data_IF_779076138756
#
_entry.id   IF_779076138756
#
_cell.length_a   1.000
_cell.length_b   1.000
_cell.length_c   1.000
_cell.angle_alpha   90.00
_cell.angle_beta   90.00
_cell.angle_gamma   90.00
#
_symmetry.space_group_name_H-M   'P 1'
#
loop_
_entity.id
_entity.type
_entity.pdbx_description
1 polymer ?
#
# COMPACT_ATOMS: atom_id res chain seq x y z
N UNK A 1 -10.23 7.92 49.19
CA UNK A 1 -9.82 7.15 47.99
C UNK A 1 -10.57 7.49 46.56
N UNK A 2 -9.65 8.31 45.81
CA UNK A 2 -9.74 8.98 44.58
C UNK A 2 -8.91 8.07 43.38
N UNK A 3 -10.36 6.87 42.80
CA UNK A 3 -9.90 5.92 41.87
C UNK A 3 -9.99 7.69 40.85
N UNK A 4 -8.63 7.69 40.06
CA UNK A 4 -8.54 8.40 39.33
C UNK A 4 -9.00 7.54 37.92
N UNK A 5 -9.88 7.91 37.32
CA UNK A 5 -10.08 7.01 36.11
C UNK A 5 -9.07 6.91 35.13
N UNK A 6 -8.35 5.72 34.74
CA UNK A 6 -7.46 5.41 33.87
C UNK A 6 -7.90 5.46 32.43
N UNK A 7 -9.01 6.20 32.36
CA UNK A 7 -10.02 5.78 30.67
C UNK A 7 -9.32 6.79 29.76
N UNK A 8 -8.09 7.02 29.46
CA UNK A 8 -7.99 7.72 28.33
C UNK A 8 -6.33 7.41 27.89
N UNK A 9 -5.95 6.74 28.20
CA UNK A 9 -5.11 6.25 26.81
C UNK A 9 -5.62 5.24 25.76
N UNK A 10 -5.84 6.05 24.57
CA UNK A 10 -6.79 5.44 23.42
C UNK A 10 -5.30 4.14 23.45
N UNK A 11 -5.40 2.83 23.76
CA UNK A 11 -4.71 1.67 23.43
C UNK A 11 -5.29 1.41 21.72
N UNK A 12 -4.18 2.25 20.75
CA UNK A 12 -4.50 1.46 19.62
C UNK A 12 -5.35 -0.35 19.69
N UNK A 13 -6.34 -0.85 19.13
CA UNK A 13 -6.73 -1.99 20.00
C UNK A 13 -5.12 -2.72 18.74
N UNK A 14 -5.04 -4.09 20.21
CA UNK A 14 -4.12 -5.04 19.67
C UNK A 14 -4.70 -5.26 17.78
N UNK A 15 -5.73 -5.18 17.58
CA UNK A 15 -5.67 -5.58 15.76
C UNK A 15 -5.02 -4.75 14.85
N UNK A 16 -4.63 -3.69 15.65
CA UNK A 16 -3.31 -3.05 14.24
C UNK A 16 -1.98 -3.77 14.51
N UNK A 17 -1.82 -4.76 15.66
CA UNK A 17 -0.40 -5.62 15.62
C UNK A 17 -1.40 -6.55 15.65
N UNK A 18 -1.70 -7.38 14.84
CA UNK A 18 -1.94 -8.68 14.74
C UNK A 18 -0.87 -9.38 15.04
N UNK A 19 0.31 -8.89 15.84
CA UNK A 19 1.20 -9.73 16.93
C UNK A 19 -0.15 -10.28 18.36
N UNK A 20 -0.41 -11.79 18.66
CA UNK A 20 -0.87 -11.99 19.87
C UNK A 20 0.41 -12.84 20.36
N UNK A 21 0.80 -11.62 21.01
CA UNK A 21 2.39 -11.62 21.99
C UNK A 21 1.72 -11.31 23.10
N UNK A 22 0.99 -12.15 24.40
CA UNK A 22 0.89 -11.97 25.86
C UNK A 22 2.10 -11.13 26.68
N UNK A 23 3.29 -11.43 26.06
CA UNK A 23 4.47 -10.35 26.54
C UNK A 23 4.59 -9.30 26.53
N UNK A 24 4.17 -9.29 25.42
CA UNK A 24 4.40 -8.07 24.32
C UNK A 24 3.02 -6.85 24.75
N UNK A 25 3.74 -5.51 25.54
CA UNK A 25 2.62 -4.27 25.80
C UNK A 25 2.99 -2.81 25.62
N UNK A 26 2.49 -3.18 24.07
CA UNK A 26 2.72 -2.01 23.28
C UNK A 26 2.21 -0.80 24.10
N UNK A 27 3.19 0.39 24.17
CA UNK A 27 2.80 1.68 25.00
C UNK A 27 3.08 2.75 23.77
N UNK A 28 1.87 3.47 22.82
CA UNK A 28 1.65 4.35 21.91
C UNK A 28 1.24 5.53 22.61
N UNK A 29 2.01 6.69 22.06
CA UNK A 29 2.24 7.88 22.86
C UNK A 29 1.25 8.75 21.18
N UNK A 30 0.09 8.79 21.16
CA UNK A 30 -0.27 9.38 19.45
C UNK A 30 -1.46 10.28 19.73
N UNK A 31 -1.66 10.84 18.97
CA UNK A 31 -2.69 11.26 18.78
C UNK A 31 -3.86 10.63 17.62
N UNK A 32 -4.80 10.81 18.67
CA UNK A 32 -6.38 9.97 17.69
C UNK A 32 -6.46 10.55 16.07
N UNK A 33 -6.35 12.16 15.85
CA UNK A 33 -6.26 12.39 14.60
C UNK A 33 -5.56 13.73 14.49
N UNK A 34 -5.03 14.11 13.16
CA UNK A 34 -4.14 15.24 12.78
C UNK A 34 -4.86 16.38 13.40
N UNK A 35 -6.61 16.51 12.87
CA UNK A 35 -7.11 17.61 13.50
C UNK A 35 -7.14 18.10 14.57
N UNK A 36 -7.07 16.96 16.35
CA UNK A 36 -7.11 17.68 17.52
C UNK A 36 -5.80 18.29 17.69
N UNK A 37 -4.80 18.10 16.88
CA UNK A 37 -3.70 19.12 17.03
C UNK A 37 -3.58 20.91 16.98
N UNK A 38 -4.80 20.73 15.67
CA UNK A 38 -5.12 22.01 15.54
C UNK A 38 -6.14 22.72 16.23
N UNK A 39 -7.02 21.83 16.68
CA UNK A 39 -8.00 22.55 17.37
C UNK A 39 -8.39 22.14 18.95
N UNK A 40 -7.64 21.35 19.68
CA UNK A 40 -7.52 21.59 21.39
C UNK A 40 -6.05 21.16 21.45
N UNK A 41 -5.27 22.15 22.27
CA UNK A 41 -3.91 21.58 22.68
C UNK A 41 -3.47 20.73 23.88
N UNK A 42 -5.21 20.47 24.53
CA UNK A 42 -4.83 20.04 25.34
C UNK A 42 -4.52 18.29 25.42
N UNK A 43 -4.90 17.97 23.96
CA UNK A 43 -4.66 16.62 23.28
C UNK A 43 -3.13 16.17 23.27
N UNK A 44 -2.54 17.77 22.87
CA UNK A 44 -1.18 17.82 22.64
C UNK A 44 -0.13 16.58 23.40
N UNK A 45 -1.14 16.66 24.94
CA UNK A 45 -0.11 15.38 25.85
C UNK A 45 -0.59 14.10 25.51
N UNK A 46 -1.20 13.61 24.90
CA UNK A 46 -1.06 12.19 24.53
C UNK A 46 0.26 11.67 23.63
N UNK A 47 0.66 12.29 23.20
CA UNK A 47 2.03 12.61 22.26
C UNK A 47 3.19 12.95 22.79
N UNK A 48 2.77 13.77 23.81
CA UNK A 48 3.74 14.38 24.55
C UNK A 48 3.55 14.33 25.99
N UNK A 49 3.85 12.70 27.16
CA UNK A 49 3.55 12.89 28.53
C UNK A 49 4.44 13.52 29.11
N UNK A 50 5.60 14.40 28.34
CA UNK A 50 6.32 15.25 29.36
C UNK A 50 6.27 16.64 28.80
N UNK A 51 5.23 17.29 28.41
CA UNK A 51 4.63 18.27 28.08
C UNK A 51 4.32 19.06 29.19
N UNK A 52 4.81 20.67 29.38
CA UNK A 52 4.92 20.83 31.00
C UNK A 52 5.76 20.60 31.76
N UNK A 53 6.72 19.86 31.55
CA UNK A 53 7.99 19.62 32.50
C UNK A 53 9.21 19.70 31.75
N UNK A 54 9.48 18.71 30.73
CA UNK A 54 11.00 18.91 29.90
C UNK A 54 10.81 19.47 28.19
N UNK A 55 9.34 19.19 27.65
CA UNK A 55 9.09 19.51 26.67
C UNK A 55 7.85 20.80 26.60
N UNK A 56 8.38 21.90 26.78
CA UNK A 56 7.64 23.01 26.47
C UNK A 56 6.91 23.27 25.28
N UNK A 57 5.18 24.30 26.17
CA UNK A 57 4.08 24.08 25.03
C UNK A 57 4.44 25.29 24.06
N UNK A 58 5.51 26.00 24.30
CA UNK A 58 5.33 27.43 23.64
C UNK A 58 6.76 27.00 22.11
N UNK A 59 7.51 25.61 22.25
CA UNK A 59 8.26 25.03 21.41
C UNK A 59 7.12 24.52 20.50
N UNK A 60 6.62 23.85 20.73
CA UNK A 60 5.03 22.86 19.87
C UNK A 60 4.20 24.09 19.49
N UNK A 61 4.35 25.23 19.88
CA UNK A 61 2.93 26.49 19.00
C UNK A 61 4.61 26.75 17.83
N UNK A 62 5.70 27.08 18.15
CA UNK A 62 6.86 27.80 17.43
C UNK A 62 6.38 26.65 16.07
N UNK A 63 6.86 25.77 16.51
CA UNK A 63 6.87 24.53 15.04
C UNK A 63 5.76 24.15 14.24
N UNK A 64 4.54 24.65 14.99
CA UNK A 64 3.62 24.25 14.72
C UNK A 64 2.96 26.17 13.28
N UNK A 65 3.56 26.95 14.42
CA UNK A 65 3.65 28.28 13.23
C UNK A 65 4.59 28.08 11.99
N UNK A 66 5.39 27.84 12.37
CA UNK A 66 6.42 27.35 10.89
C UNK A 66 5.86 26.49 10.18
N UNK A 67 5.30 25.25 10.51
CA UNK A 67 4.92 24.46 9.61
C UNK A 67 3.17 24.79 8.82
N UNK A 68 2.79 26.00 8.83
CA UNK A 68 1.64 26.41 8.55
C UNK A 68 2.20 26.51 6.82
N UNK A 69 3.07 27.32 6.44
CA UNK A 69 3.69 27.96 5.30
C UNK A 69 5.04 26.99 4.46
N UNK A 70 5.15 25.71 5.23
CA UNK A 70 6.24 24.91 4.96
C UNK A 70 5.78 23.34 5.17
N UNK A 71 5.67 22.43 3.91
CA UNK A 71 5.17 21.18 4.24
C UNK A 71 6.27 20.29 4.50
N UNK A 72 7.52 19.99 4.28
CA UNK A 72 8.45 19.64 4.81
C UNK A 72 8.57 20.04 6.56
N UNK A 73 8.85 20.52 7.10
CA UNK A 73 8.22 21.18 8.57
C UNK A 73 7.19 20.63 9.00
N UNK A 74 5.83 20.48 8.51
CA UNK A 74 4.62 19.86 8.40
C UNK A 74 4.59 18.55 9.09
N UNK A 75 5.39 17.67 7.94
CA UNK A 75 5.75 16.26 7.75
C UNK A 75 6.52 16.19 9.28
N UNK A 76 7.66 16.79 9.52
CA UNK A 76 8.35 16.80 10.31
C UNK A 76 8.05 16.45 11.90
N UNK A 77 7.08 17.56 11.91
CA UNK A 77 6.31 17.82 13.44
C UNK A 77 5.34 17.00 13.77
N UNK A 78 4.52 16.69 12.73
CA UNK A 78 3.64 15.63 13.00
C UNK A 78 3.91 14.38 13.03
N UNK A 79 5.21 13.81 12.59
CA UNK A 79 5.91 12.41 12.98
C UNK A 79 6.63 12.72 13.81
N UNK A 80 7.48 13.36 14.19
CA UNK A 80 8.38 13.21 15.87
C UNK A 80 7.69 14.46 16.51
N UNK A 81 7.05 15.30 16.33
CA UNK A 81 6.22 15.97 17.96
C UNK A 81 5.08 15.40 17.89
N UNK A 82 4.21 15.15 16.99
CA UNK A 82 2.88 14.06 17.55
C UNK A 82 2.63 13.10 17.59
N UNK A 83 3.51 11.99 16.67
CA UNK A 83 4.00 10.58 16.60
C UNK A 83 2.59 10.16 15.76
N UNK A 84 2.17 11.32 14.43
CA UNK A 84 1.19 10.82 13.66
C UNK A 84 2.28 10.54 12.26
N UNK A 85 2.13 9.28 11.61
CA UNK A 85 2.80 8.73 11.07
C UNK A 85 2.07 9.43 9.19
N UNK A 86 2.96 10.01 8.62
CA UNK A 86 3.46 10.67 7.69
C UNK A 86 3.85 10.18 6.31
N UNK A 87 3.52 10.20 4.60
CA UNK A 87 4.15 10.05 4.32
C UNK A 87 5.56 10.90 3.65
N UNK A 88 6.83 10.64 3.10
CA UNK A 88 7.76 11.46 2.66
C UNK A 88 7.54 12.55 2.13
N UNK A 89 7.86 14.17 2.31
CA UNK A 89 7.94 14.67 1.21
C UNK A 89 8.06 14.26 -0.19
N UNK A 90 7.02 15.07 -0.96
CA UNK A 90 7.64 14.61 -2.38
C UNK A 90 6.50 13.54 -2.28
N UNK A 91 5.75 12.50 -1.42
CA UNK A 91 5.37 11.40 -2.21
C UNK A 91 4.01 11.68 -2.69
N UNK A 92 3.65 10.90 -3.68
CA UNK A 92 2.56 10.79 -4.44
C UNK A 92 1.36 10.99 -3.59
N UNK A 93 1.26 10.44 -2.93
CA UNK A 93 -0.21 10.47 -1.90
C UNK A 93 0.53 10.39 -0.44
N UNK A 94 -0.73 11.38 0.33
CA UNK A 94 -0.64 11.37 2.00
C UNK A 94 -1.16 9.69 2.88
N UNK A 95 -0.59 10.13 3.59
CA UNK A 95 -0.89 8.77 4.34
C UNK A 95 -2.44 8.67 4.84
N UNK A 96 -3.11 9.92 5.28
CA UNK A 96 -4.68 9.80 5.00
C UNK A 96 -5.04 9.24 3.69
N UNK A 97 -4.87 9.60 2.48
CA UNK A 97 -5.30 9.36 0.92
C UNK A 97 -5.16 7.50 1.15
N UNK A 98 -4.00 6.95 1.71
CA UNK A 98 -4.10 5.79 1.20
C UNK A 98 -4.81 5.17 3.20
N UNK A 99 -4.80 5.54 3.94
CA UNK A 99 -5.77 4.88 4.78
C UNK A 99 -6.85 4.67 4.54
N UNK A 100 -7.72 3.37 4.49
CA UNK A 100 -8.67 2.69 4.44
C UNK A 100 -9.07 2.07 5.64
N UNK A 101 -9.68 2.31 6.60
CA UNK A 101 -9.32 1.07 7.35
C UNK A 101 -11.19 0.33 7.51
N UNK A 102 -11.94 0.26 6.22
CA UNK A 102 -12.68 -0.78 5.27
C UNK A 102 -11.80 -2.08 4.90
N UNK A 103 -12.38 -3.02 6.01
CA UNK A 103 -12.38 -4.50 5.38
C UNK A 103 -13.06 -4.74 4.18
N UNK A 104 -13.02 -6.09 4.08
CA UNK A 104 -13.95 -6.56 2.55
C UNK A 104 -14.73 -7.09 3.42
N UNK A 105 -16.18 -6.70 3.73
CA UNK A 105 -17.08 -6.76 4.16
C UNK A 105 -18.01 -7.63 3.01
N UNK A 106 -17.71 -7.84 1.98
CA UNK A 106 -18.21 -8.64 0.98
C UNK A 106 -17.71 -9.79 0.28
N UNK A 107 -18.65 -10.72 -0.15
CA UNK A 107 -17.97 -12.05 -0.64
C UNK A 107 -17.14 -11.14 -1.97
N UNK A 108 -15.94 -11.74 -2.06
CA UNK A 108 -15.67 -11.75 -4.02
C UNK A 108 -15.57 -12.83 -4.51
N UNK A 109 -16.10 -14.12 -3.79
CA UNK A 109 -16.02 -15.25 -4.83
C UNK A 109 -16.81 -15.40 -6.23
N UNK A 110 -16.54 -15.97 -6.88
CA UNK A 110 -16.94 -16.32 -7.83
C UNK A 110 -17.52 -15.40 -8.92
N UNK A 111 -16.41 -13.97 -8.91
CA UNK A 111 -16.03 -12.37 -9.41
C UNK A 111 -15.28 -12.50 -10.85
N UNK A 112 -15.44 -12.08 -11.60
CA UNK A 112 -14.84 -11.37 -12.60
C UNK A 112 -13.72 -10.63 -12.45
N UNK A 113 -12.75 -10.58 -12.34
CA UNK A 113 -11.65 -9.45 -12.31
C UNK A 113 -10.81 -9.38 -13.25
N UNK A 114 -10.10 -8.18 -13.05
CA UNK A 114 -8.77 -7.36 -14.22
C UNK A 114 -7.17 -8.02 -13.15
N UNK A 115 -6.64 -8.76 -13.46
CA UNK A 115 -5.43 -9.71 -12.80
C UNK A 115 -4.43 -8.49 -13.56
N UNK A 116 -3.12 -8.12 -12.86
CA UNK A 116 -2.17 -7.64 -13.43
C UNK A 116 -0.94 -8.08 -12.25
N UNK A 117 0.42 -7.92 -13.07
CA UNK A 117 1.70 -7.60 -12.18
C UNK A 117 2.51 -7.15 -12.56
N UNK A 118 3.55 -7.10 -11.84
CA UNK A 118 5.12 -6.62 -11.83
C UNK A 118 6.03 -7.38 -11.18
N UNK A 119 6.73 -7.96 -12.71
CA UNK A 119 7.38 -8.73 -12.31
C UNK A 119 9.13 -8.33 -12.14
N UNK A 120 9.80 -9.05 -11.17
CA UNK A 120 11.44 -8.77 -10.93
C UNK A 120 11.74 -10.18 -10.86
N UNK A 121 12.91 -9.94 -11.25
CA UNK A 121 13.97 -11.47 -10.88
C UNK A 121 14.40 -11.49 -9.78
N UNK A 122 15.28 -10.41 -9.07
CA UNK A 122 15.93 -10.86 -8.43
C UNK A 122 16.02 -10.15 -6.85
N UNK A 123 15.96 -8.48 -6.89
CA UNK A 123 16.01 -7.33 -6.19
C UNK A 123 14.81 -7.03 -5.39
N UNK A 124 14.13 -6.90 -6.47
CA UNK A 124 12.54 -6.21 -5.93
C UNK A 124 11.61 -7.52 -5.84
N UNK A 125 10.54 -6.76 -4.99
CA UNK A 125 9.30 -7.26 -4.79
C UNK A 125 9.00 -8.06 -6.30
N UNK A 126 7.92 -8.94 -6.45
CA UNK A 126 7.38 -9.12 -7.76
C UNK A 126 5.58 -9.52 -6.75
N UNK A 127 5.12 -8.68 -7.69
CA UNK A 127 3.61 -8.26 -7.24
C UNK A 127 2.55 -8.61 -8.13
N UNK A 128 1.75 -9.34 -7.67
CA UNK A 128 0.42 -9.86 -8.33
C UNK A 128 -0.97 -9.40 -7.66
N UNK A 129 -2.21 -8.74 -8.60
CA UNK A 129 -3.07 -7.90 -8.21
C UNK A 129 -4.26 -8.85 -8.70
N UNK A 130 -5.38 -8.43 -8.41
CA UNK A 130 -6.42 -9.13 -8.19
C UNK A 130 -7.27 -7.92 -8.12
N UNK A 131 -8.28 -6.96 -9.60
CA UNK A 131 -8.95 -5.71 -9.06
C UNK A 131 -10.17 -6.23 -9.53
N UNK A 132 -11.11 -6.04 -8.29
CA UNK A 132 -12.66 -6.55 -8.38
C UNK A 132 -13.42 -5.25 -8.34
N UNK A 133 -14.13 -5.12 -9.88
CA UNK A 133 -14.80 -3.81 -9.37
C UNK A 133 -16.72 -4.25 -8.97
N UNK A 134 -16.84 -3.57 -7.32
CA UNK A 134 -18.57 -4.30 -7.27
C UNK A 134 -19.24 -2.76 -6.37
N UNK A 135 -20.26 -2.39 -7.41
CA UNK A 135 -20.80 -0.78 -7.21
C UNK A 135 -19.63 -0.08 -7.99
N UNK A 136 -19.40 1.34 -6.85
CA UNK A 136 -18.20 2.18 -7.31
C UNK A 136 -17.24 1.72 -6.59
N UNK A 137 -16.62 0.66 -5.41
CA UNK A 137 -16.06 0.39 -4.97
C UNK A 137 -15.18 -0.91 -5.99
N UNK A 138 -13.77 -0.35 -6.01
CA UNK A 138 -12.42 -1.47 -6.25
C UNK A 138 -12.19 -1.97 -5.54
N UNK A 139 -12.06 -3.50 -5.57
CA UNK A 139 -11.75 -4.59 -4.36
C UNK A 139 -10.58 -5.30 -4.53
N UNK A 140 -9.47 -4.71 -4.25
CA UNK A 140 -8.08 -5.10 -4.67
C UNK A 140 -7.53 -6.25 -3.69
N UNK A 141 -7.13 -7.10 -4.14
CA UNK A 141 -6.68 -8.65 -3.88
C UNK A 141 -4.83 -8.69 -4.19
N UNK A 142 -4.01 -7.70 -3.35
CA UNK A 142 -2.42 -8.07 -3.71
C UNK A 142 -2.28 -9.43 -3.34
N UNK A 143 -1.09 -9.89 -3.84
CA UNK A 143 -0.05 -10.74 -3.37
C UNK A 143 1.78 -10.60 -3.66
N UNK A 144 2.37 -10.75 -2.45
CA UNK A 144 3.48 -10.99 -2.78
C UNK A 144 4.80 -11.66 -3.05
N UNK A 145 5.58 -11.46 -3.69
CA UNK A 145 6.70 -12.64 -3.95
C UNK A 145 7.97 -12.28 -3.51
N UNK A 146 9.02 -13.09 -3.08
CA UNK A 146 9.98 -12.67 -2.88
C UNK A 146 11.56 -13.88 -2.73
N UNK A 147 12.63 -13.62 -3.04
CA UNK A 147 13.64 -14.69 -3.17
C UNK A 147 13.79 -15.11 -1.69
N UNK A 148 14.36 -15.91 -0.92
CA UNK A 148 14.42 -16.70 0.28
C UNK A 148 15.30 -16.00 1.05
N UNK A 149 16.51 -16.36 0.06
CA UNK A 149 17.93 -15.77 0.42
C UNK A 149 18.19 -14.42 0.66
N UNK A 150 17.52 -13.61 -0.14
CA UNK A 150 17.70 -11.96 0.26
C UNK A 150 16.65 -11.30 1.21
N UNK A 151 15.62 -12.10 1.90
CA UNK A 151 14.89 -11.83 2.93
C UNK A 151 15.29 -11.25 4.21
N UNK A 152 16.29 -11.46 4.67
CA UNK A 152 17.20 -10.97 5.89
C UNK A 152 17.83 -9.86 5.16
N UNK A 153 18.60 -9.46 4.36
CA UNK A 153 19.12 -8.81 3.63
C UNK A 153 18.24 -7.37 3.81
N UNK A 154 17.38 -8.03 2.84
CA UNK A 154 16.30 -6.66 2.74
C UNK A 154 15.54 -6.15 3.84
N UNK A 155 15.10 -7.51 5.20
CA UNK A 155 15.09 -6.72 6.40
C UNK A 155 15.18 -5.27 6.79
N UNK A 156 17.05 -6.05 6.75
CA UNK A 156 18.00 -4.52 6.87
C UNK A 156 17.50 -3.25 6.45
N UNK A 157 17.81 -3.76 5.15
CA UNK A 157 17.88 -2.23 3.90
C UNK A 157 16.74 -1.82 3.98
N UNK A 158 15.79 -2.28 4.03
CA UNK A 158 14.28 -1.89 3.58
C UNK A 158 13.92 -1.41 5.17
N UNK A 159 13.81 -2.02 6.43
CA UNK A 159 13.49 -1.63 7.80
C UNK A 159 12.04 -1.96 7.66
N UNK A 160 11.84 -3.16 7.19
CA UNK A 160 10.45 -3.04 7.22
C UNK A 160 10.50 -5.00 7.25
N UNK A 161 9.09 -5.17 7.99
CA UNK A 161 9.26 -6.62 9.07
C UNK A 161 8.74 -7.89 7.30
N UNK A 162 9.60 -8.11 6.56
CA UNK A 162 9.32 -9.52 5.75
C UNK A 162 9.03 -10.98 5.95
N UNK A 163 9.62 -11.02 6.91
CA UNK A 163 9.31 -12.10 7.92
C UNK A 163 7.99 -12.43 8.70
N UNK A 164 7.54 -11.18 9.34
CA UNK A 164 6.31 -10.95 9.33
C UNK A 164 5.26 -11.23 8.38
N UNK A 165 5.43 -10.81 7.95
CA UNK A 165 4.53 -10.45 6.61
C UNK A 165 4.73 -12.13 5.97
N UNK A 166 5.55 -12.33 5.60
CA UNK A 166 5.40 -13.48 5.22
C UNK A 166 4.46 -14.58 6.62
N UNK A 167 5.05 -14.75 7.37
CA UNK A 167 4.11 -15.47 8.41
C UNK A 167 2.38 -14.80 8.24
N UNK A 168 2.36 -13.94 7.84
CA UNK A 168 0.86 -13.82 7.83
C UNK A 168 -0.10 -13.96 6.11
N UNK A 169 1.04 -14.87 5.40
CA UNK A 169 0.57 -15.19 4.55
C UNK A 169 0.16 -13.79 3.10
N UNK A 170 0.88 -12.62 3.81
CA UNK A 170 0.90 -11.31 2.29
C UNK A 170 2.12 -11.62 1.75
N UNK A 171 3.17 -12.31 2.11
CA UNK A 171 4.41 -12.43 1.13
C UNK A 171 4.83 -14.39 1.10
N UNK A 172 5.11 -14.59 -0.46
CA UNK A 172 5.49 -15.85 -0.63
C UNK A 172 7.00 -15.88 -1.00
N UNK A 173 7.16 -16.85 -0.26
CA UNK A 173 8.82 -17.40 -0.36
C UNK A 173 8.92 -17.69 -1.28
N UNK A 174 9.84 -17.76 -2.31
CA UNK A 174 10.57 -18.17 -3.71
C UNK A 174 12.23 -19.03 -2.97
N UNK A 175 12.22 -20.08 -3.11
CA UNK A 175 13.31 -20.57 -3.14
C UNK A 175 14.86 -20.05 -3.80
N UNK A 176 15.71 -20.24 -3.30
CA UNK A 176 17.01 -19.57 -3.51
C UNK A 176 16.85 -17.93 -3.95
N UNK A 177 17.94 -17.54 -4.54
CA UNK A 177 17.89 -16.14 -5.04
C UNK A 177 17.31 -15.24 -6.16
N UNK A 178 16.82 -16.14 -6.71
CA UNK A 178 15.40 -15.57 -8.16
C UNK A 178 14.12 -15.79 -7.45
N UNK A 179 13.34 -15.12 -8.20
CA UNK A 179 11.53 -15.39 -7.99
C UNK A 179 11.26 -16.43 -8.87
N UNK A 180 10.89 -17.58 -8.43
CA UNK A 180 10.20 -18.18 -9.34
C UNK A 180 8.44 -17.81 -9.77
N UNK A 181 8.17 -17.20 -11.02
CA UNK A 181 7.41 -17.04 -11.49
C UNK A 181 6.09 -18.17 -11.43
N UNK A 182 6.35 -19.55 -11.73
CA UNK A 182 5.38 -20.54 -11.24
C UNK A 182 4.77 -20.55 -10.22
N UNK A 183 5.62 -19.62 -9.23
CA UNK A 183 4.57 -19.67 -7.53
C UNK A 183 3.61 -18.40 -8.14
N UNK A 184 4.05 -17.41 -8.77
CA UNK A 184 2.81 -16.47 -9.75
C UNK A 184 1.54 -17.15 -9.81
N UNK A 185 2.05 -18.01 -11.45
CA UNK A 185 1.13 -18.47 -12.29
C UNK A 185 -0.18 -18.97 -11.16
N UNK A 186 0.64 -20.33 -9.86
CA UNK A 186 -0.15 -20.94 -9.19
C UNK A 186 -1.09 -20.39 -8.40
N UNK A 187 -0.31 -19.14 -8.11
CA UNK A 187 -1.77 -18.25 -6.83
C UNK A 187 -2.70 -17.93 -7.57
N UNK A 188 -2.53 -17.17 -9.16
CA UNK A 188 -3.64 -17.49 -10.41
C UNK A 188 -4.12 -18.07 -9.70
N UNK A 189 -4.18 -19.53 -10.56
CA UNK A 189 -4.59 -20.63 -10.56
C UNK A 189 -5.50 -20.76 -9.27
N UNK A 190 -4.78 -20.72 -7.93
CA UNK A 190 -5.83 -21.20 -6.69
C UNK A 190 -6.48 -20.08 -6.74
N UNK A 191 -6.66 -18.61 -7.05
CA UNK A 191 -7.69 -17.65 -7.19
C UNK A 191 -8.78 -18.14 -7.66
N UNK A 192 -8.61 -18.66 -9.14
CA UNK A 192 -9.34 -19.45 -9.98
C UNK A 192 -9.94 -20.17 -9.61
N UNK A 193 -9.61 -21.25 -9.09
CA UNK A 193 -9.58 -22.52 -8.28
C UNK A 193 -10.75 -22.89 -7.33
N UNK A 194 -10.07 -22.22 -5.66
CA UNK A 194 -10.35 -22.06 -4.86
C UNK A 194 -11.67 -20.97 -4.71
N UNK A 195 -11.17 -20.07 -5.24
CA UNK A 195 -12.13 -18.61 -5.13
C UNK A 195 -13.33 -18.33 -5.85
N UNK A 196 -13.40 -18.78 -6.81
CA UNK A 196 -14.00 -19.17 -8.15
C UNK A 196 -13.83 -17.19 -8.97
N UNK A 197 -12.81 -16.63 -8.55
CA UNK A 197 -12.28 -15.27 -9.30
C UNK A 197 -11.41 -15.68 -10.83
N UNK A 198 -12.46 -15.03 -11.74
CA UNK A 198 -11.66 -15.18 -12.73
C UNK A 198 -10.96 -14.08 -13.69
N UNK A 199 -9.81 -13.91 -13.47
CA UNK A 199 -9.50 -12.62 -14.21
C UNK A 199 -9.89 -12.59 -15.34
N UNK A 200 -10.52 -11.83 -16.31
CA UNK A 200 -10.82 -11.14 -17.92
C UNK A 200 -9.32 -11.43 -18.42
N UNK A 201 -8.44 -10.01 -17.86
CA UNK A 201 -7.38 -9.84 -18.49
C UNK A 201 -6.34 -10.13 -17.63
N UNK A 202 -5.28 -9.94 -17.88
CA UNK A 202 -3.84 -9.81 -17.02
C UNK A 202 -3.09 -9.33 -17.63
N UNK A 203 -2.77 -7.94 -16.92
CA UNK A 203 -1.92 -7.33 -17.12
C UNK A 203 -0.51 -7.09 -16.73
N UNK A 204 0.56 -6.79 -18.06
CA UNK A 204 1.98 -7.36 -17.46
C UNK A 204 2.61 -6.20 -18.38
N UNK A 205 3.85 -6.11 -17.57
CA UNK A 205 4.81 -4.59 -18.37
C UNK A 205 5.48 -6.40 -19.37
N UNK A 206 6.22 -5.90 -20.40
CA UNK A 206 7.01 -7.05 -20.97
C UNK A 206 8.56 -7.37 -20.84
N UNK A 207 9.16 -6.73 -20.44
CA UNK A 207 10.42 -6.51 -20.09
C UNK A 207 10.24 -7.47 -18.92
N UNK A 208 11.60 -8.76 -19.18
CA UNK A 208 11.38 -9.91 -19.00
C UNK A 208 10.53 -11.44 -18.54
N UNK A 209 9.31 -10.91 -18.77
CA UNK A 209 8.00 -11.66 -19.09
C UNK A 209 7.30 -12.61 -20.19
N UNK A 210 8.33 -13.07 -20.95
CA UNK A 210 8.45 -13.28 -22.14
C UNK A 210 7.54 -15.31 -21.77
N UNK A 211 8.61 -15.77 -20.57
CA UNK A 211 8.47 -17.09 -20.86
C UNK A 211 6.96 -17.65 -19.92
N UNK A 212 7.00 -16.34 -19.46
CA UNK A 212 5.89 -16.44 -17.83
C UNK A 212 4.95 -16.07 -18.72
N UNK A 213 4.55 -15.33 -19.74
CA UNK A 213 3.01 -15.00 -20.60
C UNK A 213 3.12 -16.30 -21.11
N UNK A 214 3.58 -16.75 -22.01
CA UNK A 214 3.49 -17.77 -22.62
C UNK A 214 2.82 -19.18 -21.71
N UNK A 215 3.39 -19.30 -20.34
CA UNK A 215 3.10 -20.37 -19.15
C UNK A 215 1.47 -19.88 -19.15
N UNK A 216 1.37 -18.45 -18.72
CA UNK A 216 -0.08 -18.25 -18.39
C UNK A 216 -1.17 -17.98 -19.49
N UNK A 217 -0.85 -18.01 -20.97
CA UNK A 217 -1.33 -18.19 -22.01
C UNK A 217 -1.93 -19.66 -22.47
N UNK A 218 -0.95 -20.65 -22.35
CA UNK A 218 -1.13 -22.31 -22.05
C UNK A 218 -2.25 -22.17 -21.14
N UNK A 219 -2.36 -21.79 -19.80
CA UNK A 219 -3.33 -22.27 -19.12
C UNK A 219 -4.52 -21.70 -19.37
N UNK A 220 -5.10 -20.67 -20.49
CA UNK A 220 -5.78 -20.19 -20.49
C UNK A 220 -6.23 -18.44 -20.64
N UNK A 221 -5.17 -18.08 -19.45
CA UNK A 221 -5.47 -16.54 -19.55
C UNK A 221 -5.04 -15.44 -20.72
N UNK A 222 -5.98 -14.57 -20.42
CA UNK A 222 -5.95 -13.59 -21.73
C UNK A 222 -4.68 -12.59 -21.11
N UNK A 223 -3.52 -12.79 -21.55
CA UNK A 223 -2.54 -11.68 -21.01
C UNK A 223 -2.15 -10.22 -21.99
N UNK A 224 -2.37 -9.33 -21.43
CA UNK A 224 -2.55 -7.73 -21.81
C UNK A 224 -1.19 -6.98 -21.54
N UNK A 225 -0.29 -6.93 -22.51
CA UNK A 225 0.75 -5.92 -22.55
C UNK A 225 0.18 -4.49 -22.07
N UNK A 226 1.03 -4.20 -21.10
CA UNK A 226 0.99 -2.70 -20.58
C UNK A 226 2.44 -1.89 -20.69
N UNK A 227 3.09 -1.60 -21.36
CA UNK A 227 4.31 -1.07 -21.00
C UNK A 227 4.41 0.28 -20.65
N UNK A 228 5.48 -0.08 -19.61
CA UNK A 228 5.84 1.23 -18.69
C UNK A 228 6.31 2.46 -19.25
N UNK A 229 5.75 3.59 -18.73
CA UNK A 229 5.96 5.05 -19.75
C UNK A 229 4.88 5.71 -19.01
N UNK A 230 5.35 7.28 -19.11
CA UNK A 230 4.64 8.35 -19.06
C UNK A 230 3.52 8.57 -19.57
N UNK A 231 3.39 8.11 -20.95
CA UNK A 231 2.09 8.35 -21.46
C UNK A 231 1.00 6.91 -21.37
N UNK A 232 1.54 5.46 -21.07
CA UNK A 232 0.55 4.93 -21.12
C UNK A 232 0.54 4.79 -19.67
N UNK A 233 0.81 5.34 -18.00
CA UNK A 233 0.60 4.96 -17.01
C UNK A 233 0.31 6.49 -16.40
N UNK A 234 0.27 7.65 -17.20
CA UNK A 234 -0.94 8.57 -16.34
C UNK A 234 -1.77 9.14 -16.05
N UNK A 235 -2.78 8.34 -17.22
CA UNK A 235 -3.60 8.63 -16.83
C UNK A 235 -4.29 7.45 -15.99
N UNK A 236 -3.99 6.15 -15.96
CA UNK A 236 -4.55 4.84 -14.76
C UNK A 236 -3.86 5.68 -13.63
N UNK A 237 -2.95 6.27 -13.34
CA UNK A 237 -1.88 6.73 -12.09
C UNK A 237 -3.05 7.69 -11.49
N UNK A 238 -3.28 9.00 -12.29
CA UNK A 238 -4.54 10.02 -12.06
C UNK A 238 -5.76 9.41 -11.44
N UNK A 239 -6.31 8.40 -12.18
CA UNK A 239 -7.19 7.71 -11.95
C UNK A 239 -7.34 6.93 -10.51
N UNK A 240 -6.11 6.20 -10.51
CA UNK A 240 -5.86 5.60 -9.17
C UNK A 240 -5.92 6.54 -7.58
N UNK A 241 -5.09 7.67 -8.20
CA UNK A 241 -5.10 8.39 -7.43
C UNK A 241 -6.21 9.47 -6.84
N UNK A 242 -6.91 9.69 -7.29
CA UNK A 242 -8.63 10.64 -7.44
C UNK A 242 -9.57 8.65 -6.75
N UNK A 243 -9.51 7.27 -6.95
CA UNK A 243 -9.99 6.88 -6.38
C UNK A 243 -9.42 7.06 -4.88
N UNK A 244 -8.26 6.41 -4.71
CA UNK A 244 -7.81 6.32 -3.11
C UNK A 244 -8.25 7.58 -2.23
N UNK A 245 -7.87 8.62 -3.02
CA UNK A 245 -8.73 9.85 -2.58
C UNK A 245 -10.01 10.22 -1.73
N UNK A 246 -10.80 9.73 -2.38
CA UNK A 246 -12.11 9.04 -2.42
C UNK A 246 -12.29 7.86 -1.56
N UNK A 247 -11.59 7.01 -1.22
CA UNK A 247 -11.84 6.19 -0.22
C UNK A 247 -12.60 4.56 -1.13
N UNK A 248 -12.37 4.77 -2.32
CA UNK A 248 -13.12 3.91 -3.30
C UNK A 248 -12.23 2.79 -4.05
N UNK A 249 -11.29 2.42 -3.50
CA UNK A 249 -10.28 1.17 -3.14
C UNK A 249 -9.87 0.64 -2.19
N UNK A 250 -10.44 -0.63 -1.71
CA UNK A 250 -10.29 -0.98 -0.67
C UNK A 250 -9.37 -2.14 -0.98
N UNK A 251 -8.40 -2.29 -0.58
CA UNK A 251 -7.31 -3.61 -0.79
C UNK A 251 -6.85 -4.13 0.88
N UNK A 252 -8.20 -3.84 1.54
CA UNK A 252 -7.98 -4.82 3.18
C UNK A 252 -7.12 -4.10 3.49
N UNK A 253 -6.48 -3.05 3.88
CA UNK A 253 -5.32 -2.22 4.10
C UNK A 253 -4.17 -3.21 4.23
N UNK A 254 -3.71 -3.79 3.25
CA UNK A 254 -2.73 -4.70 3.01
C UNK A 254 -1.67 -4.14 3.36
N UNK A 255 -0.70 -4.51 4.41
CA UNK A 255 0.52 -3.86 4.88
C UNK A 255 1.12 -3.36 3.67
N UNK A 256 1.68 -4.46 2.79
CA UNK A 256 2.80 -4.56 2.04
C UNK A 256 2.63 -3.28 0.60
N UNK A 257 1.20 -3.66 0.24
CA UNK A 257 0.81 -2.71 -0.82
C UNK A 257 0.43 -1.48 -0.17
N UNK A 258 0.03 -1.07 0.99
CA UNK A 258 0.31 0.49 1.71
C UNK A 258 1.08 1.12 1.70
N UNK A 259 2.36 0.01 2.31
CA UNK A 259 4.40 0.47 1.96
C UNK A 259 4.29 0.97 0.52
N UNK A 260 4.34 0.12 -0.86
CA UNK A 260 4.75 0.33 -1.85
C UNK A 260 4.12 1.87 -2.02
N UNK A 261 2.48 2.21 -2.17
CA UNK A 261 1.98 3.56 -2.64
C UNK A 261 2.47 4.58 -2.07
N UNK A 262 2.92 3.96 -0.43
CA UNK A 262 3.63 5.16 0.33
C UNK A 262 4.71 5.53 -0.38
N UNK A 263 5.92 4.08 -0.71
CA UNK A 263 7.12 4.66 -1.30
C UNK A 263 6.81 5.66 -2.91
N UNK A 264 5.94 5.16 -3.44
CA UNK A 264 5.74 5.74 -4.90
C UNK A 264 6.03 7.33 -4.79
N UNK A 265 6.59 7.85 -5.74
CA UNK A 265 6.46 9.36 -6.12
C UNK A 265 6.08 9.46 -7.48
N UNK A 266 5.57 10.26 -7.53
CA UNK A 266 5.09 10.92 -8.83
C UNK A 266 5.98 11.80 -10.17
N UNK A 267 6.75 11.36 -11.22
CA UNK A 267 7.53 11.84 -11.55
C UNK A 267 6.46 12.10 -12.47
N UNK A 268 6.51 14.17 -13.02
CA UNK A 268 5.66 14.84 -13.92
C UNK A 268 6.44 15.56 -14.86
N UNK A 269 6.06 15.52 -16.33
CA UNK A 269 6.69 15.64 -17.63
C UNK A 269 6.23 17.70 -17.77
N UNK A 270 6.32 18.18 -18.66
CA UNK A 270 6.37 19.43 -18.73
C UNK A 270 4.74 19.32 -19.29
N UNK A 271 4.18 18.44 -19.78
CA UNK A 271 2.60 18.25 -19.85
C UNK A 271 1.65 18.23 -18.70
N UNK A 272 2.19 18.24 -17.26
CA UNK A 272 1.42 16.84 -16.77
C UNK A 272 1.44 15.90 -16.63
N UNK A 273 1.74 15.19 -17.47
CA UNK A 273 1.57 13.57 -17.29
C UNK A 273 2.55 13.29 -16.26
N UNK A 274 1.90 12.12 -15.24
CA UNK A 274 2.81 11.46 -14.13
C UNK A 274 3.33 9.88 -14.84
N UNK A 275 4.26 9.51 -13.62
CA UNK A 275 4.41 7.85 -13.61
C UNK A 275 5.15 8.02 -12.59
N UNK A 276 4.77 6.60 -11.93
CA UNK A 276 5.17 5.96 -10.67
C UNK A 276 6.97 6.09 -11.09
N UNK A 277 7.16 6.30 -10.07
CA UNK A 277 9.43 6.53 -9.46
C UNK A 277 9.85 6.25 -8.14
N UNK A 278 10.68 5.52 -8.23
CA UNK A 278 11.37 5.48 -6.82
C UNK A 278 12.03 6.48 -6.58
N UNK A 279 12.28 7.67 -7.39
CA UNK A 279 13.58 9.01 -7.53
C UNK A 279 14.82 8.66 -6.93
N UNK A 280 15.51 9.29 -5.88
CA UNK A 280 16.55 8.61 -5.29
C UNK A 280 17.14 7.87 -4.39
N UNK A 281 16.02 6.59 -4.03
CA UNK A 281 16.58 5.79 -2.96
C UNK A 281 16.22 4.12 -3.63
N UNK A 282 16.84 3.65 -3.67
CA UNK A 282 17.63 2.47 -4.66
C UNK A 282 16.55 1.38 -3.03
N UNK A 283 16.13 1.23 -1.87
CA UNK A 283 15.69 1.06 -0.59
C UNK A 283 14.01 1.17 -1.12
N UNK A 284 13.48 1.92 -1.87
CA UNK A 284 12.07 1.92 -1.91
C UNK A 284 11.48 1.29 -2.86
N UNK A 285 10.43 0.25 -2.64
CA UNK A 285 9.49 -0.91 -3.33
C UNK A 285 8.68 -0.02 -3.34
N UNK A 286 8.08 0.00 -4.61
CA UNK A 286 6.81 0.24 -5.28
C UNK A 286 5.94 -0.58 -6.30
N UNK A 287 6.74 -1.79 -6.72
CA UNK A 287 5.98 -2.66 -7.00
C UNK A 287 5.25 -3.40 -6.95
N UNK A 288 4.43 -3.28 -6.12
CA UNK A 288 2.85 -3.12 -5.84
C UNK A 288 2.02 -2.35 -6.30
N UNK A 289 2.51 -0.43 -6.40
CA UNK A 289 1.85 0.34 -6.61
C UNK A 289 1.94 0.19 -8.33
N UNK A 290 2.84 -0.28 -8.85
CA UNK A 290 2.57 -0.38 -10.11
C UNK A 290 2.22 -1.31 -10.41
N UNK A 291 1.97 -2.58 -9.93
CA UNK A 291 1.17 -3.75 -10.57
C UNK A 291 -0.35 -3.03 -10.37
N UNK A 292 -0.51 -2.78 -9.30
CA UNK A 292 -2.10 -1.33 -9.33
C UNK A 292 -2.60 -0.76 -10.61
N UNK A 293 -1.62 0.11 -10.58
CA UNK A 293 -1.54 0.68 -12.22
C UNK A 293 -1.63 0.15 -13.22
N UNK A 294 -0.96 -0.86 -13.31
CA UNK A 294 -1.13 -1.68 -14.48
C UNK A 294 -2.36 -2.40 -14.84
N UNK A 295 -3.16 -2.66 -13.36
CA UNK A 295 -4.47 -3.02 -13.63
C UNK A 295 -5.24 -1.84 -13.94
N UNK A 296 -4.90 -0.92 -13.11
CA UNK A 296 -6.23 0.40 -13.77
C UNK A 296 -6.03 0.30 -15.22
N UNK A 297 -4.97 0.87 -15.82
CA UNK A 297 -4.32 0.26 -17.04
C UNK A 297 -5.36 -0.49 -18.16
N UNK A 298 -5.47 -1.55 -17.76
CA UNK A 298 -6.06 -2.74 -18.48
C UNK A 298 -7.53 -2.35 -17.69
N UNK A 299 -7.92 -2.20 -16.71
CA UNK A 299 -9.11 -1.43 -16.84
C UNK A 299 -9.81 -0.37 -17.69
N UNK A 300 -9.22 0.61 -17.61
CA UNK A 300 -9.61 1.44 -18.36
C UNK A 300 -9.58 1.16 -19.80
N UNK A 301 -8.64 0.04 -20.35
CA UNK A 301 -8.72 -0.28 -22.24
C UNK A 301 -9.92 -0.80 -22.35
N UNK A 302 -10.33 -1.73 -21.52
CA UNK A 302 -11.64 -2.86 -21.68
C UNK A 302 -12.84 -2.14 -20.56
N UNK A 303 -12.83 -1.35 -19.98
CA UNK A 303 -13.73 -0.79 -19.15
C UNK A 303 -15.50 -0.97 -19.39
N UNK A 304 -15.98 -1.13 -20.96
CA UNK A 304 -16.93 -1.64 -21.34
C UNK A 304 -17.25 -2.75 -21.26
N UNK A 305 -16.28 -3.66 -21.55
CA UNK A 305 -16.73 -5.06 -21.59
C UNK A 305 -16.25 -5.84 -20.25
N UNK A 306 -15.63 -5.14 -19.40
CA UNK A 306 -15.71 -5.53 -18.36
C UNK A 306 -16.83 -5.06 -17.59
N UNK A 307 -17.64 -3.87 -17.69
CA UNK A 307 -18.71 -3.65 -17.30
C UNK A 307 -19.77 -4.43 -17.49
N UNK A 308 -19.96 -4.99 -18.62
CA UNK A 308 -20.92 -5.76 -19.39
C UNK A 308 -20.99 -7.11 -18.65
N UNK A 309 -19.90 -7.76 -18.25
CA UNK A 309 -19.49 -8.90 -17.55
C UNK A 309 -19.49 -9.14 -15.76
N UNK A 310 -19.67 -7.73 -15.59
CA UNK A 310 -19.90 -8.03 -14.09
C UNK A 310 -21.16 -7.22 -13.21
N UNK A 311 -22.29 -6.66 -14.65
CA UNK A 311 -23.95 -7.02 -14.46
C UNK A 311 -24.31 -8.19 -14.52
#
# INVERSE_FOLDING_TARGET
GNHRNLHSFPTRRSSDLEINDEKLLPWLYTQDSQDEIYTDKKTWQKSNPSLGSIKLESYLEDIMNKSKNDLSTRVTMLCKDFNIKQTESGSWLTYSDLNNESKHTISLKNSYAIGAVDLSNTTDLTCAVLLIQKDNIKYVLPHFFMPKDVMLKRIEEDSVPYDLWHQQGFLTLTDGNQNDFSLVTKWFMERVQKDGIRPLWVGYDPWNALYWVKEMEELGFTMEKVRQGIYTLSEPMKQLEADLKNKLVNYNNNPILKWNLANTQAKIDINGNIQPSKLSSKFRRIDGAVALIIAYAVLNRYRNEYEQMVK
#
